data_IF_824186909521
#
_entry.id   IF_824186909521
#
_cell.length_a   1.000
_cell.length_b   1.000
_cell.length_c   1.000
_cell.angle_alpha   90.00
_cell.angle_beta   90.00
_cell.angle_gamma   90.00
#
_symmetry.space_group_name_H-M   'P 1'
#
loop_
_entity.id
_entity.type
_entity.pdbx_description
1 polymer ?
#
# COMPACT_ATOMS: atom_id res chain seq x y z
N UNK A 1 -15.75 -14.62 -5.55
CA UNK A 1 -14.42 -13.18 -4.63
C UNK A 1 -15.15 -12.43 -4.04
N UNK A 2 -14.67 -11.73 -3.40
CA UNK A 2 -14.41 -10.36 -2.46
C UNK A 2 -15.02 -9.29 -3.26
N UNK A 3 -13.64 -9.15 -4.56
CA UNK A 3 -13.75 -7.88 -5.48
C UNK A 3 -15.12 -7.86 -6.01
N UNK A 4 -15.47 -9.03 -6.41
CA UNK A 4 -16.85 -9.10 -7.44
C UNK A 4 -17.83 -8.76 -6.89
N UNK A 5 -18.09 -9.31 -5.62
CA UNK A 5 -19.14 -8.77 -4.74
C UNK A 5 -19.04 -7.10 -4.15
N UNK A 6 -17.96 -6.51 -3.92
CA UNK A 6 -17.84 -5.14 -3.89
C UNK A 6 -18.48 -4.46 -5.34
N UNK A 7 -17.95 -4.64 -6.57
CA UNK A 7 -18.80 -4.19 -7.44
C UNK A 7 -20.07 -4.56 -7.79
N UNK A 8 -20.56 -5.86 -7.31
CA UNK A 8 -21.92 -6.18 -7.70
C UNK A 8 -22.88 -5.16 -6.43
N UNK A 9 -22.35 -4.67 -5.23
CA UNK A 9 -22.96 -4.32 -4.43
C UNK A 9 -23.31 -2.49 -4.43
N UNK A 10 -21.86 -2.54 -4.78
CA UNK A 10 -21.41 -0.79 -4.92
C UNK A 10 -21.15 -0.04 -6.97
N UNK A 11 -20.91 -0.93 -7.53
CA UNK A 11 -20.95 -0.52 -8.82
C UNK A 11 -19.10 -0.66 -8.41
N UNK A 12 -18.61 -0.19 -9.75
CA UNK A 12 -17.03 0.63 -10.00
C UNK A 12 -16.57 1.15 -9.12
N UNK A 13 -17.03 2.22 -8.87
CA UNK A 13 -16.60 3.75 -8.15
C UNK A 13 -16.79 3.10 -6.53
N UNK A 14 -17.74 2.26 -6.02
CA UNK A 14 -18.14 2.17 -4.93
C UNK A 14 -17.29 1.26 -4.25
N UNK A 15 -16.77 0.42 -4.79
CA UNK A 15 -15.68 -0.74 -4.52
C UNK A 15 -14.75 -0.49 -4.37
N UNK A 16 -14.22 0.67 -5.81
CA UNK A 16 -12.81 1.42 -5.42
C UNK A 16 -12.87 1.86 -3.89
N UNK A 17 -13.81 2.85 -3.56
CA UNK A 17 -13.50 3.77 -2.52
C UNK A 17 -14.34 2.44 -1.16
N UNK A 18 -14.70 1.57 -1.08
CA UNK A 18 -14.36 0.70 -0.24
C UNK A 18 -13.84 0.14 -0.13
N UNK A 19 -12.60 -0.43 -0.79
CA UNK A 19 -11.58 -1.19 -0.84
C UNK A 19 -10.10 -0.21 -0.24
N UNK A 20 -9.95 1.13 -0.76
CA UNK A 20 -9.35 2.58 0.19
C UNK A 20 -9.46 2.30 1.40
N UNK A 21 -11.06 1.54 2.16
CA UNK A 21 -11.41 2.23 3.20
C UNK A 21 -11.01 0.99 4.46
N UNK A 22 -11.13 -0.22 3.46
CA UNK A 22 -10.53 -1.93 4.28
C UNK A 22 -9.12 -1.86 4.27
N UNK A 23 -8.21 -0.93 3.11
CA UNK A 23 -7.22 -0.75 3.41
C UNK A 23 -6.54 -0.27 4.67
N UNK A 24 -6.87 0.78 4.65
CA UNK A 24 -6.56 2.04 6.15
C UNK A 24 -6.93 1.10 7.44
N UNK A 25 -8.45 0.39 7.03
CA UNK A 25 -8.82 -0.09 8.41
C UNK A 25 -7.67 -1.51 8.70
N UNK A 26 -7.10 -2.39 7.91
CA UNK A 26 -6.54 -3.32 7.86
C UNK A 26 -5.10 -3.08 8.14
N UNK A 27 -4.77 -1.60 8.39
CA UNK A 27 -3.07 -1.59 8.77
C UNK A 27 -3.05 -1.51 10.41
N UNK A 28 -4.43 -1.61 11.01
CA UNK A 28 -4.32 -1.98 12.36
C UNK A 28 -4.47 -3.20 12.48
N UNK A 29 -4.68 -4.21 11.88
CA UNK A 29 -4.05 -5.89 12.01
C UNK A 29 -2.93 -6.06 11.62
N UNK A 30 -2.03 -5.39 10.28
CA UNK A 30 -0.89 -5.56 10.29
C UNK A 30 0.18 -4.65 11.48
N UNK A 31 -0.44 -3.48 12.05
CA UNK A 31 0.57 -3.71 13.49
C UNK A 31 0.28 -4.89 14.92
N UNK A 32 -0.56 -5.12 14.42
CA UNK A 32 -1.24 -6.20 15.98
C UNK A 32 -0.67 -7.64 15.52
N UNK A 33 0.49 -7.77 14.33
CA UNK A 33 0.89 -9.00 14.19
C UNK A 33 2.25 -9.04 13.48
N UNK A 34 2.99 -7.67 12.95
CA UNK A 34 3.79 -7.08 12.94
C UNK A 34 4.85 -6.50 13.41
N UNK A 35 3.94 -5.55 14.67
CA UNK A 35 4.08 -4.32 15.05
C UNK A 35 4.80 -4.54 16.60
N UNK A 36 5.92 -5.46 16.58
CA UNK A 36 6.83 -6.30 17.97
C UNK A 36 7.85 -5.08 17.88
N UNK A 37 8.60 -5.60 18.99
CA UNK A 37 10.10 -5.21 18.60
C UNK A 37 11.14 -4.96 17.58
N UNK A 38 11.09 -6.01 16.89
CA UNK A 38 12.03 -6.60 15.69
C UNK A 38 11.44 -6.18 14.34
N UNK A 39 9.99 -5.16 14.74
CA UNK A 39 8.71 -4.92 13.32
C UNK A 39 8.89 -3.64 13.71
N UNK A 40 7.65 -2.96 13.08
CA UNK A 40 7.47 -1.52 13.23
C UNK A 40 7.61 -0.93 14.24
N UNK A 41 7.56 -1.18 15.58
CA UNK A 41 7.90 -0.54 17.01
C UNK A 41 9.16 -0.58 17.37
N UNK A 42 9.87 -1.56 16.56
CA UNK A 42 11.94 -1.46 17.04
C UNK A 42 12.51 0.17 17.11
N UNK A 43 12.80 0.10 18.26
CA UNK A 43 13.39 1.38 18.76
C UNK A 43 14.22 2.31 17.53
N UNK A 44 15.19 1.05 16.69
CA UNK A 44 15.56 1.23 15.85
C UNK A 44 15.25 2.23 14.69
N UNK A 45 13.60 1.41 14.63
CA UNK A 45 12.84 1.96 13.56
C UNK A 45 12.43 3.47 13.68
N UNK A 46 12.14 3.75 14.84
CA UNK A 46 10.85 4.66 15.64
C UNK A 46 12.07 5.90 15.59
N UNK A 47 13.36 5.91 15.69
CA UNK A 47 14.01 6.96 15.90
C UNK A 47 15.08 7.46 14.55
N UNK A 48 14.34 6.44 13.41
CA UNK A 48 14.34 6.92 12.03
C UNK A 48 14.20 8.43 11.88
N UNK A 49 14.84 9.65 10.92
CA UNK A 49 14.19 10.53 10.51
C UNK A 49 12.35 10.25 9.67
N UNK A 50 11.56 11.14 9.62
CA UNK A 50 10.32 10.81 9.12
C UNK A 50 10.25 10.23 7.53
N UNK A 51 11.31 10.32 6.92
CA UNK A 51 11.49 10.21 5.45
C UNK A 51 12.45 8.63 5.64
N UNK A 52 13.14 8.68 6.20
CA UNK A 52 14.06 7.50 5.97
C UNK A 52 12.67 6.15 6.89
N UNK A 53 12.23 6.75 7.98
CA UNK A 53 11.25 5.77 8.60
C UNK A 53 9.81 5.29 7.50
N UNK A 54 9.46 5.93 6.67
CA UNK A 54 8.84 6.10 6.28
C UNK A 54 8.93 5.23 5.25
N UNK A 55 10.34 5.63 4.19
CA UNK A 55 10.57 4.42 3.13
C UNK A 55 10.80 2.74 3.91
N UNK A 56 11.69 3.05 4.85
CA UNK A 56 11.96 1.85 5.61
C UNK A 56 10.58 1.15 6.07
N UNK A 57 9.21 1.37 6.30
CA UNK A 57 8.51 0.91 6.53
C UNK A 57 7.86 0.20 5.27
N UNK A 58 7.78 0.98 3.99
CA UNK A 58 7.26 1.08 3.02
C UNK A 58 7.91 -0.69 2.39
N UNK A 59 9.48 -0.71 2.52
CA UNK A 59 10.18 -1.90 2.02
C UNK A 59 9.83 -3.29 3.44
N UNK A 60 9.75 -3.09 4.39
CA UNK A 60 8.92 -3.65 5.32
C UNK A 60 7.74 -3.95 4.97
N UNK A 61 6.57 -3.43 4.60
CA UNK A 61 5.11 -3.79 4.12
C UNK A 61 5.74 -4.88 2.57
N UNK A 62 6.64 -4.35 2.08
CA UNK A 62 6.77 -5.11 0.84
C UNK A 62 7.02 -6.54 0.73
N UNK A 63 7.99 -6.76 1.88
CA UNK A 63 8.27 -8.16 2.15
C UNK A 63 7.28 -8.86 2.96
N UNK A 64 6.17 -8.01 3.89
CA UNK A 64 4.97 -8.96 4.58
C UNK A 64 4.05 -9.22 3.48
N UNK A 65 4.00 -8.85 2.21
CA UNK A 65 3.04 -9.34 1.48
C UNK A 65 3.48 -10.29 0.85
N UNK A 66 5.19 -10.11 -0.11
CA UNK A 66 5.59 -11.18 0.05
C UNK A 66 5.08 -12.72 0.59
N UNK A 67 5.78 -12.76 1.79
CA UNK A 67 5.86 -13.52 3.00
C UNK A 67 4.06 -14.03 3.35
N UNK A 68 3.27 -13.40 3.36
CA UNK A 68 1.93 -13.50 4.48
C UNK A 68 1.06 -13.83 2.45
N UNK A 69 1.31 -13.49 1.44
CA UNK A 69 0.00 -13.55 0.27
C UNK A 69 0.91 -14.18 -0.73
N UNK A 70 1.85 -13.96 -1.12
CA UNK A 70 3.15 -14.57 -2.23
C UNK A 70 2.87 -13.44 -3.59
N UNK A 71 2.75 -12.03 -2.87
CA UNK A 71 2.15 -11.14 -3.66
C UNK A 71 3.83 -10.19 -3.96
N UNK A 72 4.26 -10.27 -4.79
CA UNK A 72 5.91 -9.26 -4.63
C UNK A 72 5.49 -7.96 -5.20
N UNK A 73 6.10 -7.38 -4.14
CA UNK A 73 5.94 -6.00 -4.48
C UNK A 73 7.76 -5.39 -4.40
N UNK A 74 7.88 -4.76 -5.33
CA UNK A 74 9.24 -3.59 -5.69
C UNK A 74 8.85 -2.38 -4.92
N UNK A 75 9.76 -1.58 -4.18
CA UNK A 75 9.96 -0.49 -3.79
C UNK A 75 10.98 0.39 -4.21
N UNK A 76 10.82 1.37 -5.29
CA UNK A 76 12.09 2.23 -5.91
C UNK A 76 11.68 3.25 -5.50
N UNK A 77 13.12 3.81 -5.11
CA UNK A 77 13.01 5.59 -5.76
C UNK A 77 13.60 6.44 -5.98
N UNK A 78 12.93 7.62 -6.69
CA UNK A 78 13.14 8.84 -7.49
C UNK A 78 13.15 9.66 -6.50
N UNK A 79 13.89 10.53 -7.42
CA UNK A 79 14.31 12.04 -6.68
C UNK A 79 13.15 12.35 -5.65
N UNK A 80 12.03 12.49 -5.90
CA UNK A 80 10.89 13.33 -5.47
C UNK A 80 9.90 12.19 -5.07
N UNK A 81 9.99 11.16 -5.09
CA UNK A 81 9.05 10.00 -4.83
C UNK A 81 9.63 8.26 -4.17
N UNK A 82 8.89 7.82 -4.20
CA UNK A 82 8.98 6.56 -3.86
C UNK A 82 8.13 5.64 -4.81
N UNK A 83 8.25 4.42 -5.78
CA UNK A 83 7.38 4.09 -6.50
C UNK A 83 6.97 2.34 -5.63
N UNK A 84 5.76 2.13 -5.50
CA UNK A 84 5.31 1.25 -4.97
C UNK A 84 4.95 0.44 -5.86
N UNK A 85 5.63 -0.65 -6.65
CA UNK A 85 5.12 -1.44 -7.82
C UNK A 85 4.46 -2.74 -7.37
N UNK A 86 3.38 -2.98 -8.05
CA UNK A 86 2.87 -4.50 -7.73
C UNK A 86 3.59 -5.70 -9.17
N UNK A 87 4.78 -6.23 -9.01
CA UNK A 87 5.36 -6.76 -9.30
C UNK A 87 5.07 -7.96 -10.43
N UNK A 88 4.13 -8.66 -9.53
CA UNK A 88 4.10 -10.56 -10.09
C UNK A 88 2.97 -10.39 -9.06
N UNK A 89 1.78 -10.86 -9.57
CA UNK A 89 0.50 -11.57 -8.99
C UNK A 89 -0.05 -12.50 -9.68
N UNK A 90 0.52 -13.68 -9.22
CA UNK A 90 -0.64 -14.64 -10.06
C UNK A 90 -2.37 -14.57 -9.77
N UNK A 91 -2.52 -14.30 -8.54
CA UNK A 91 -4.13 -14.04 -8.44
C UNK A 91 -4.29 -12.85 -8.81
N UNK A 92 -3.94 -12.05 -9.36
CA UNK A 92 -4.56 -10.66 -9.64
C UNK A 92 -4.87 -10.50 -11.23
N UNK A 93 -4.24 -11.54 -11.77
CA UNK A 93 -4.64 -11.70 -13.63
C UNK A 93 -6.08 -11.31 -13.72
N UNK A 94 -7.11 -11.24 -13.11
CA UNK A 94 -8.35 -10.48 -13.53
C UNK A 94 -8.50 -8.89 -13.19
N UNK A 95 -8.85 -8.14 -14.39
CA UNK A 95 -8.36 -6.21 -13.90
C UNK A 95 -9.74 -6.26 -12.97
N UNK A 96 -10.45 -6.69 -12.52
CA UNK A 96 -10.88 -6.56 -11.22
C UNK A 96 -10.72 -6.78 -9.99
N UNK A 97 -10.10 -7.39 -9.93
CA UNK A 97 -8.92 -8.30 -8.75
C UNK A 97 -8.23 -7.32 -8.64
N UNK A 98 -7.23 -7.37 -9.12
CA UNK A 98 -6.44 -6.18 -9.58
C UNK A 98 -6.76 -4.79 -9.71
N UNK A 99 -7.29 -4.14 -9.56
CA UNK A 99 -8.03 -2.90 -9.51
C UNK A 99 -8.75 -2.64 -8.23
N UNK A 100 -8.79 -3.70 -7.85
CA UNK A 100 -9.14 -3.49 -6.01
C UNK A 100 -8.12 -3.96 -5.05
N UNK A 101 -7.37 -4.99 -5.64
CA UNK A 101 -5.71 -4.81 -4.85
C UNK A 101 -5.00 -3.81 -4.76
N UNK A 102 -4.79 -2.37 -5.80
CA UNK A 102 -4.42 -1.82 -5.86
C UNK A 102 -5.06 -0.98 -5.01
N UNK A 103 -6.47 -0.26 -4.98
CA UNK A 103 -6.92 0.59 -4.32
C UNK A 103 -7.03 -0.03 -2.70
N UNK A 104 -6.87 -1.11 -2.42
CA UNK A 104 -6.73 -1.55 -0.90
C UNK A 104 -5.21 -1.26 -0.74
N UNK A 105 -4.28 -1.23 -1.78
CA UNK A 105 -3.25 -1.10 -1.01
C UNK A 105 -2.53 0.85 -1.20
N UNK A 106 -3.58 1.25 -1.63
CA UNK A 106 -3.46 2.61 -1.60
C UNK A 106 -4.24 3.10 -0.10
N UNK A 107 -4.80 2.49 -0.11
CA UNK A 107 -5.65 2.93 1.59
C UNK A 107 -5.01 2.65 2.84
N UNK A 108 -3.79 1.15 2.26
CA UNK A 108 -3.04 0.72 3.75
C UNK A 108 -1.63 1.55 3.58
N UNK A 109 -1.39 2.19 2.79
CA UNK A 109 0.13 2.79 2.52
C UNK A 109 -0.14 4.27 2.87
N UNK A 110 -1.75 4.54 2.78
CA UNK A 110 -2.07 6.14 3.13
C UNK A 110 -2.06 6.44 5.13
N UNK A 111 -2.80 4.80 5.78
CA UNK A 111 -2.50 4.63 7.01
C UNK A 111 -1.24 4.90 7.59
N UNK A 112 -0.72 3.69 6.75
CA UNK A 112 0.83 3.75 7.40
C UNK A 112 1.58 4.78 7.09
N UNK A 113 1.55 5.74 6.78
CA UNK A 113 2.39 6.95 6.24
C UNK A 113 1.73 7.67 7.13
N UNK A 114 0.60 7.98 7.14
CA UNK A 114 0.05 9.33 8.30
C UNK A 114 0.61 8.19 9.87
N UNK A 115 0.57 6.73 10.31
CA UNK A 115 0.92 6.75 11.31
C UNK A 115 2.59 6.78 11.61
N UNK A 116 3.19 6.46 10.73
CA UNK A 116 4.97 6.33 10.70
C UNK A 116 4.93 7.85 10.92
N UNK A 117 4.77 8.62 10.54
CA UNK A 117 5.12 10.38 10.18
C UNK A 117 4.46 10.95 10.92
N UNK A 118 3.72 10.97 12.46
CA UNK A 118 2.96 10.78 13.42
C UNK A 118 1.70 11.90 12.83
N UNK A 119 1.32 11.52 11.83
CA UNK A 119 0.00 12.30 11.08
C UNK A 119 0.12 13.27 10.02
N UNK A 120 1.24 13.36 9.28
CA UNK A 120 1.64 14.03 8.77
C UNK A 120 0.99 12.90 7.20
N UNK A 121 0.36 13.85 6.29
CA UNK A 121 -0.56 13.26 4.65
C UNK A 121 0.42 13.51 3.59
N UNK A 122 0.52 12.56 2.92
CA UNK A 122 1.40 12.25 1.91
C UNK A 122 0.14 12.22 0.80
N UNK A 123 0.82 12.63 -0.44
CA UNK A 123 0.72 12.23 -1.93
C UNK A 123 0.85 11.31 -1.95
N UNK A 124 -0.26 10.25 -2.15
CA UNK A 124 -0.04 8.70 -2.62
C UNK A 124 -1.26 8.82 -3.79
N UNK A 125 -1.13 8.17 -4.97
CA UNK A 125 -1.49 7.81 -6.13
C UNK A 125 -0.83 6.75 -6.82
N UNK A 126 -2.16 6.14 -7.31
CA UNK A 126 -2.08 5.05 -8.77
C UNK A 126 -1.87 5.36 -9.52
N UNK A 127 -0.52 4.99 -10.57
CA UNK A 127 -0.34 6.33 -11.50
C UNK A 127 -0.17 5.22 -12.60
N UNK A 128 -0.30 3.92 -12.73
CA UNK A 128 -0.21 2.62 -13.77
C UNK A 128 -0.83 1.64 -13.10
N UNK A 129 -1.64 1.39 -14.62
CA UNK A 129 -2.13 -0.12 -13.53
C UNK A 129 -2.28 -1.07 -14.87
N UNK A 130 -2.32 -2.67 -14.06
CA UNK A 130 -2.05 -3.48 -15.75
C UNK A 130 -4.00 -3.85 -16.12
N UNK A 131 -4.95 -3.64 -15.26
CA UNK A 131 -5.84 -3.18 -15.75
C UNK A 131 -6.33 -2.08 -16.22
N UNK A 132 -5.31 -0.81 -16.64
CA UNK A 132 -5.55 -0.18 -17.61
C UNK A 132 -4.32 -0.36 -19.03
N UNK A 133 -3.90 -1.21 -18.75
CA UNK A 133 -2.79 -1.69 -19.71
C UNK A 133 -1.71 -1.50 -19.89
N UNK A 134 -1.77 -0.90 -18.73
CA UNK A 134 0.25 -0.90 -18.02
C UNK A 134 0.83 -2.72 -17.94
N UNK A 135 2.04 -2.46 -17.66
CA UNK A 135 2.98 -3.30 -17.50
C UNK A 135 2.19 -3.90 -16.01
N UNK A 136 2.57 -3.02 -14.75
CA UNK A 136 2.52 -3.11 -13.74
C UNK A 136 1.44 -2.21 -13.07
N UNK A 137 1.11 -2.41 -12.02
CA UNK A 137 0.46 -1.06 -11.22
C UNK A 137 1.46 -0.53 -10.18
N UNK A 138 1.41 0.70 -10.19
CA UNK A 138 2.64 1.47 -9.42
C UNK A 138 1.63 2.60 -8.54
N UNK A 139 1.66 2.67 -7.29
CA UNK A 139 1.73 3.48 -6.27
C UNK A 139 2.49 4.41 -6.30
N UNK A 140 2.58 5.57 -6.88
CA UNK A 140 3.81 6.62 -6.74
C UNK A 140 3.61 7.75 -5.17
N UNK A 141 3.99 7.32 -4.10
CA UNK A 141 4.14 8.14 -3.04
C UNK A 141 4.92 9.47 -2.75
N UNK A 142 4.95 10.96 -2.97
CA UNK A 142 5.77 12.08 -2.73
C UNK A 142 6.40 11.85 -1.70
N UNK A 143 8.06 12.15 -1.33
CA UNK A 143 9.11 12.03 -0.60
C UNK A 143 8.67 13.33 0.35
N UNK A 144 7.62 13.93 0.23
CA UNK A 144 7.81 15.07 0.85
C UNK A 144 5.77 15.26 1.60
N UNK A 145 5.78 15.45 2.96
CA UNK A 145 4.04 15.47 3.15
C UNK A 145 3.56 16.56 2.23
N UNK A 146 2.36 16.51 2.55
CA UNK A 146 1.26 17.90 2.19
C UNK A 146 1.78 18.76 3.41
N UNK A 147 1.78 20.33 3.15
CA UNK A 147 2.10 21.44 4.31
C UNK A 147 0.67 20.76 5.21
#
# INVERSE_FOLDING_TARGET
>A
MLAAALEMRYGALGSRGAAVRIGRASFQGVMQVFGSEDGFEAEEHRLLPVRKRARAGLEKLAAIFECACGIHMAVTTEPEAWLWTLADCETCHDPRVETTVSHFLLGLLREYLAWSSGGKVFQVEETACHADGDPNCVIRIQRLPLD
#
